data_IF_195646483165
#
_entry.id   IF_195646483165
#
_cell.length_a   1.000
_cell.length_b   1.000
_cell.length_c   1.000
_cell.angle_alpha   90.00
_cell.angle_beta   90.00
_cell.angle_gamma   90.00
#
_symmetry.space_group_name_H-M   'P 1'
#
loop_
_entity.id
_entity.type
_entity.pdbx_description
1 polymer ?
#
# COMPACT_ATOMS: atom_id res chain seq x y z
N UNK A 1 1.08 1.95 14.31
CA UNK A 1 1.83 1.47 14.50
C UNK A 1 2.81 2.11 13.61
N UNK A 2 3.75 2.13 13.65
CA UNK A 2 4.72 2.67 12.48
C UNK A 2 5.66 1.44 12.14
N UNK A 3 5.73 2.04 10.75
CA UNK A 3 6.49 1.31 9.63
C UNK A 3 7.21 2.06 8.68
N UNK A 4 7.87 1.35 7.90
CA UNK A 4 8.86 1.35 7.26
C UNK A 4 8.60 0.62 5.91
N UNK A 5 8.78 1.24 5.18
CA UNK A 5 7.98 0.19 3.33
C UNK A 5 9.07 -0.32 2.54
N UNK A 6 9.49 -1.14 1.48
CA UNK A 6 9.91 -1.74 1.11
C UNK A 6 11.30 -0.31 0.68
N UNK A 7 10.55 0.52 0.11
CA UNK A 7 11.35 1.72 -0.38
C UNK A 7 11.74 3.18 0.45
N UNK A 8 11.90 2.35 1.49
CA UNK A 8 11.97 3.49 2.58
C UNK A 8 11.23 4.33 3.23
N UNK A 9 9.90 4.47 2.71
CA UNK A 9 8.55 5.25 3.23
C UNK A 9 8.64 4.69 4.88
N UNK A 10 8.05 5.84 5.34
CA UNK A 10 8.36 5.59 6.91
C UNK A 10 6.26 6.90 7.32
N UNK A 11 5.82 5.56 8.13
CA UNK A 11 4.56 6.46 8.42
C UNK A 11 4.08 5.21 9.28
N UNK A 12 2.81 5.99 10.01
CA UNK A 12 2.30 5.27 11.23
C UNK A 12 0.72 4.71 10.61
N UNK A 13 0.28 3.60 10.76
CA UNK A 13 -0.82 3.19 10.53
C UNK A 13 -1.71 2.74 11.51
N UNK A 14 -2.83 2.43 11.02
CA UNK A 14 -3.59 1.97 12.03
C UNK A 14 -3.71 0.06 12.30
N UNK A 15 -2.89 -0.25 13.08
CA UNK A 15 -2.96 -2.02 12.80
C UNK A 15 -3.82 -2.40 12.62
N UNK A 16 -5.27 -2.45 13.45
CA UNK A 16 -6.63 -2.44 13.07
C UNK A 16 -6.84 -2.85 11.68
N UNK A 17 -6.48 -2.01 10.66
CA UNK A 17 -6.63 -2.04 9.55
C UNK A 17 -6.96 -3.27 8.54
N UNK A 18 -6.27 -4.30 9.07
CA UNK A 18 -6.28 -5.83 8.53
C UNK A 18 -7.63 -6.42 8.72
N UNK A 19 -8.73 -5.71 10.07
CA UNK A 19 -10.13 -5.91 10.42
C UNK A 19 -10.90 -5.28 9.45
N UNK A 20 -10.69 -4.01 8.77
CA UNK A 20 -11.52 -3.43 7.98
C UNK A 20 -12.08 -4.60 6.69
N UNK A 21 -13.36 -4.94 6.38
CA UNK A 21 -13.88 -5.73 5.22
C UNK A 21 -13.35 -5.45 4.42
N UNK A 22 -12.95 -3.71 4.12
CA UNK A 22 -13.18 -2.60 2.70
C UNK A 22 -11.89 -3.23 2.22
N UNK A 23 -10.40 -3.43 3.42
CA UNK A 23 -9.36 -4.14 2.83
C UNK A 23 -9.14 -5.49 2.30
N UNK A 24 -10.03 -6.20 2.85
CA UNK A 24 -10.25 -7.83 2.39
C UNK A 24 -11.00 -7.98 1.08
N UNK A 25 -11.95 -7.10 0.46
CA UNK A 25 -12.53 -6.57 -0.68
C UNK A 25 -11.33 -6.60 -1.70
N UNK A 26 -10.30 -5.35 -1.38
CA UNK A 26 -9.37 -4.57 -1.80
C UNK A 26 -8.44 -5.60 -2.63
N UNK A 27 -7.83 -6.48 -1.36
CA UNK A 27 -7.22 -7.58 -1.60
C UNK A 27 -7.33 -8.58 -2.60
N UNK A 28 -8.35 -8.93 -2.15
CA UNK A 28 -9.37 -9.54 -2.85
C UNK A 28 -9.04 -9.42 -4.73
N UNK A 29 -9.72 -8.67 -4.38
CA UNK A 29 -9.56 -7.56 -6.10
C UNK A 29 -8.48 -7.58 -7.06
N UNK A 30 -7.47 -7.36 -5.88
CA UNK A 30 -5.96 -7.13 -6.33
C UNK A 30 -5.64 -8.31 -7.68
N UNK A 31 -6.41 -9.60 -6.79
CA UNK A 31 -5.71 -10.96 -7.69
C UNK A 31 -6.22 -11.50 -8.53
N UNK A 32 -7.37 -10.46 -9.33
CA UNK A 32 -7.84 -10.79 -10.29
C UNK A 32 -7.07 -10.13 -11.44
N UNK A 33 -7.47 -11.29 -12.60
CA UNK A 33 -6.85 -10.99 -13.94
C UNK A 33 -6.87 -9.58 -15.03
N UNK A 34 -8.62 -8.99 -14.30
CA UNK A 34 -8.45 -7.62 -15.22
C UNK A 34 -7.94 -6.82 -14.27
N UNK A 35 -6.60 -6.10 -15.55
CA UNK A 35 -5.63 -4.78 -14.66
C UNK A 35 -6.47 -3.61 -14.46
N UNK A 36 -8.18 -3.04 -14.86
CA UNK A 36 -8.43 -2.17 -14.36
C UNK A 36 -8.94 -2.88 -12.70
N UNK A 37 -9.50 -3.73 -12.85
CA UNK A 37 -9.86 -4.12 -11.53
C UNK A 37 -8.54 -4.42 -10.54
N UNK A 38 -7.43 -4.99 -10.69
CA UNK A 38 -6.46 -4.55 -9.75
C UNK A 38 -6.14 -2.94 -9.94
N UNK A 39 -6.13 -1.90 -10.52
CA UNK A 39 -5.59 -0.90 -10.33
C UNK A 39 -6.07 -0.47 -9.59
N UNK A 40 -7.51 -0.20 -9.55
CA UNK A 40 -8.49 0.27 -8.31
C UNK A 40 -8.63 -0.23 -6.88
N UNK A 41 -8.30 -2.05 -7.08
CA UNK A 41 -8.08 -2.42 -5.53
C UNK A 41 -6.51 -1.89 -5.03
N UNK A 42 -5.66 -1.35 -5.68
CA UNK A 42 -4.34 -1.13 -5.16
C UNK A 42 -4.67 0.69 -4.62
N UNK A 43 -5.41 1.40 -5.86
CA UNK A 43 -5.47 2.89 -5.38
C UNK A 43 -6.73 2.55 -4.06
N UNK A 44 -7.38 1.46 -3.54
CA UNK A 44 -8.54 2.07 -2.35
C UNK A 44 -7.55 1.28 -1.56
N UNK A 45 -6.53 0.01 -1.53
CA UNK A 45 -5.69 -0.39 -0.52
C UNK A 45 -4.94 1.10 -0.22
N UNK A 46 -4.05 2.17 -1.18
CA UNK A 46 -3.50 3.22 -0.77
C UNK A 46 -3.78 3.86 0.33
N UNK A 47 -5.85 4.28 0.24
CA UNK A 47 -6.45 5.50 0.65
C UNK A 47 -6.51 4.40 1.80
N UNK A 48 -7.00 3.45 2.16
CA UNK A 48 -7.59 2.71 3.13
C UNK A 48 -6.27 2.57 4.29
N UNK A 49 -5.23 2.10 3.54
CA UNK A 49 -3.91 1.97 4.71
C UNK A 49 -3.28 3.44 5.40
N UNK A 50 -3.09 4.23 4.20
CA UNK A 50 -2.09 5.18 4.36
C UNK A 50 -2.80 6.58 5.10
N UNK A 51 -4.18 6.67 4.26
CA UNK A 51 -5.10 7.54 4.59
C UNK A 51 -4.25 9.12 3.97
N UNK A 52 -4.45 9.88 4.74
CA UNK A 52 -3.86 11.22 4.82
C UNK A 52 -2.14 11.20 4.17
N UNK A 53 -1.32 10.47 4.26
CA UNK A 53 0.15 9.59 3.93
C UNK A 53 0.41 9.45 2.61
N UNK A 54 -1.14 9.41 1.63
CA UNK A 54 -0.87 9.13 0.31
C UNK A 54 -0.27 9.98 -0.04
N UNK A 55 -0.67 11.39 -0.21
CA UNK A 55 0.47 12.24 -0.56
C UNK A 55 1.95 12.22 -0.85
N UNK A 56 2.35 11.85 0.52
CA UNK A 56 3.46 11.85 0.78
C UNK A 56 4.32 10.49 0.39
N UNK A 57 3.63 9.82 0.48
CA UNK A 57 4.04 8.55 0.11
C UNK A 57 4.47 8.44 -1.60
N UNK A 58 3.41 9.11 -2.76
CA UNK A 58 3.72 9.41 -3.66
C UNK A 58 4.51 10.17 -3.76
N UNK A 59 5.05 11.16 -3.49
CA UNK A 59 6.53 12.12 -3.45
C UNK A 59 7.53 11.35 -2.93
N UNK A 60 7.46 10.61 -2.33
CA UNK A 60 8.50 9.57 -1.65
C UNK A 60 8.93 8.34 -3.12
N UNK A 61 8.10 8.03 -3.42
CA UNK A 61 8.58 7.40 -4.65
C UNK A 61 8.67 8.03 -5.80
N UNK A 62 8.37 9.15 -6.00
CA UNK A 62 8.73 9.74 -7.32
C UNK A 62 10.10 10.59 -7.13
N UNK A 63 10.54 11.01 -5.57
CA UNK A 63 12.12 11.19 -5.33
C UNK A 63 12.95 10.08 -5.59
N UNK A 64 12.22 8.96 -5.37
CA UNK A 64 13.28 7.61 -5.22
C UNK A 64 13.79 7.39 -6.85
N UNK A 65 12.61 7.62 -7.28
CA UNK A 65 12.50 7.14 -9.24
C UNK A 65 13.94 8.58 -10.01
N UNK A 66 15.03 7.84 -10.86
CA UNK A 66 15.71 9.21 -11.84
C UNK A 66 14.67 9.83 -12.57
N UNK A 67 13.67 8.68 -12.80
CA UNK A 67 12.64 9.57 -14.19
C UNK A 67 12.03 10.55 -13.38
N UNK A 68 11.47 10.57 -11.94
CA UNK A 68 10.28 10.70 -11.14
C UNK A 68 9.12 9.91 -11.37
N UNK A 69 9.07 8.95 -11.97
CA UNK A 69 7.73 8.20 -12.88
C UNK A 69 7.34 7.34 -11.14
N UNK A 70 6.05 7.20 -10.35
CA UNK A 70 5.83 6.32 -9.79
C UNK A 70 5.01 5.26 -10.84
N UNK A 71 5.11 4.23 -10.12
CA UNK A 71 4.90 3.13 -11.07
C UNK A 71 4.19 2.00 -10.13
N UNK A 72 2.78 1.22 -10.94
CA UNK A 72 2.33 -0.12 -10.05
C UNK A 72 3.08 -0.77 -9.17
N UNK A 73 4.23 -1.12 -9.79
CA UNK A 73 5.22 -2.29 -9.30
C UNK A 73 5.61 -1.30 -7.46
N UNK A 74 6.08 0.15 -7.58
CA UNK A 74 6.40 0.98 -6.71
C UNK A 74 5.44 0.47 -5.90
N UNK A 75 3.81 1.02 -6.02
CA UNK A 75 2.94 1.31 -5.00
C UNK A 75 2.35 -0.44 -4.71
N UNK A 76 2.83 -1.55 -5.25
CA UNK A 76 2.24 -2.63 -4.89
C UNK A 76 3.55 -4.00 -3.98
N UNK A 77 4.55 -3.54 -4.50
CA UNK A 77 5.76 -4.12 -3.64
C UNK A 77 5.41 -3.21 -2.28
N UNK A 78 5.38 -2.00 -2.12
CA UNK A 78 5.14 -1.50 -0.70
C UNK A 78 3.97 -1.38 -0.16
N UNK A 79 2.81 -1.60 -0.73
CA UNK A 79 1.71 -2.04 -0.01
C UNK A 79 2.16 -3.53 0.70
N UNK A 80 2.67 -4.60 -0.08
CA UNK A 80 2.87 -5.84 0.39
C UNK A 80 3.59 -5.49 1.61
N UNK A 81 4.68 -5.14 1.29
CA UNK A 81 5.77 -4.82 2.49
C UNK A 81 4.97 -4.38 3.72
N UNK A 82 4.01 -3.54 3.73
CA UNK A 82 3.11 -3.13 4.77
C UNK A 82 1.99 -4.29 5.40
N UNK A 83 1.72 -4.72 4.60
CA UNK A 83 0.87 -6.00 4.59
C UNK A 83 1.69 -6.74 5.46
N UNK A 84 2.69 -7.44 5.11
CA UNK A 84 3.42 -8.48 5.55
C UNK A 84 3.76 -8.23 6.56
N UNK A 85 4.20 -6.62 7.29
CA UNK A 85 4.56 -6.40 8.78
C UNK A 85 3.36 -6.58 9.49
N UNK A 86 2.25 -6.27 8.90
CA UNK A 86 1.28 -6.06 9.95
C UNK A 86 0.69 -7.86 10.51
N UNK A 87 0.92 -8.69 9.65
CA UNK A 87 0.75 -9.63 9.71
C UNK A 87 1.50 -10.63 10.40
N UNK A 88 2.55 -10.36 10.12
CA UNK A 88 3.93 -10.86 11.10
C UNK A 88 3.85 -10.56 12.68
N UNK A 89 2.71 -9.19 13.16
CA UNK A 89 3.50 -8.36 13.98
C UNK A 89 1.87 -9.56 14.87
N UNK A 90 0.98 -10.10 14.49
CA UNK A 90 -0.05 -10.64 14.47
C UNK A 90 0.27 -12.18 15.02
N UNK A 91 1.09 -12.58 14.56
CA UNK A 91 1.28 -14.40 14.74
C UNK A 91 2.50 -14.22 15.73
#
# INVERSE_FOLDING_TARGET
>A
MKVTTKSGFKCDINENITKDWRLTVAIAEAQKDDPQVRITAAIDMVRLILGDNEQAFYKHLESKNPDHIVSEQDITDDLKSIIDKIKNLKN
#
